data_IF_429824164083
#
_entry.id   IF_429824164083
#
_cell.length_a   1.000
_cell.length_b   1.000
_cell.length_c   1.000
_cell.angle_alpha   90.00
_cell.angle_beta   90.00
_cell.angle_gamma   90.00
#
_symmetry.space_group_name_H-M   'P 1'
#
loop_
_entity.id
_entity.type
_entity.pdbx_description
1 polymer ?
#
# COMPACT_ATOMS: atom_id res chain seq x y z
N UNK A 1 -18.63 -11.28 -13.57
CA UNK A 1 -17.97 -12.62 -13.84
C UNK A 1 -16.79 -12.34 -14.90
N UNK A 2 -17.38 -11.31 -15.90
CA UNK A 2 -16.19 -11.05 -17.00
C UNK A 2 -14.97 -10.00 -16.33
N UNK A 3 -15.15 -9.06 -15.47
CA UNK A 3 -14.45 -8.17 -14.85
C UNK A 3 -13.44 -9.00 -13.92
N UNK A 4 -13.88 -10.08 -12.94
CA UNK A 4 -12.60 -10.74 -12.69
C UNK A 4 -11.23 -11.35 -13.48
N UNK A 5 -12.13 -11.85 -14.46
CA UNK A 5 -11.56 -13.12 -15.39
C UNK A 5 -10.10 -11.75 -15.77
N UNK A 6 -10.50 -10.78 -16.73
CA UNK A 6 -10.16 -9.97 -17.04
C UNK A 6 -8.91 -9.45 -16.40
N UNK A 7 -9.18 -9.02 -15.18
CA UNK A 7 -7.99 -8.52 -13.90
C UNK A 7 -7.37 -10.04 -13.91
N UNK A 8 -7.50 -10.73 -13.96
CA UNK A 8 -6.27 -12.05 -13.35
C UNK A 8 -5.69 -12.19 -14.39
N UNK A 9 -6.30 -12.09 -15.99
CA UNK A 9 -5.52 -12.53 -16.92
C UNK A 9 -4.47 -11.29 -17.47
N UNK A 10 -4.86 -9.81 -16.61
CA UNK A 10 -4.18 -8.62 -17.23
C UNK A 10 -2.97 -8.76 -15.86
N UNK A 11 -3.42 -8.93 -14.82
CA UNK A 11 -2.11 -9.33 -13.81
C UNK A 11 -1.01 -10.63 -13.93
N UNK A 12 -1.42 -11.85 -14.58
CA UNK A 12 -0.73 -12.73 -15.14
C UNK A 12 0.42 -12.49 -16.64
N UNK A 13 -1.02 -11.62 -17.04
CA UNK A 13 -0.11 -11.47 -18.63
C UNK A 13 1.28 -10.27 -18.28
N UNK A 14 1.15 -9.61 -16.98
CA UNK A 14 2.42 -8.55 -16.78
C UNK A 14 2.87 -8.94 -15.64
N UNK A 15 3.22 -10.04 -15.00
CA UNK A 15 3.13 -10.73 -13.34
C UNK A 15 5.17 -10.18 -13.28
N UNK A 16 5.93 -10.48 -14.58
CA UNK A 16 7.16 -9.81 -14.21
C UNK A 16 7.13 -8.52 -14.21
N UNK A 17 6.70 -7.52 -14.61
CA UNK A 17 6.61 -6.07 -14.07
C UNK A 17 6.44 -5.96 -12.65
N UNK A 18 4.93 -6.42 -12.69
CA UNK A 18 4.43 -6.59 -11.24
C UNK A 18 5.90 -6.80 -10.32
N UNK A 19 5.96 -7.68 -10.44
CA UNK A 19 7.09 -8.71 -9.37
C UNK A 19 8.17 -7.50 -9.36
N UNK A 20 9.04 -7.03 -10.37
CA UNK A 20 9.81 -6.14 -10.44
C UNK A 20 9.84 -4.63 -9.78
N UNK A 21 8.33 -4.36 -9.28
CA UNK A 21 7.60 -2.87 -9.26
C UNK A 21 7.40 -3.36 -7.52
N UNK A 22 7.57 -4.43 -7.18
CA UNK A 22 7.32 -4.80 -5.54
C UNK A 22 8.46 -5.56 -4.82
N UNK A 23 9.55 -6.01 -5.63
CA UNK A 23 10.77 -6.18 -5.10
C UNK A 23 11.23 -5.61 -3.95
N UNK A 24 11.57 -4.29 -4.26
CA UNK A 24 11.98 -3.28 -3.31
C UNK A 24 11.73 -3.48 -1.82
N UNK A 25 10.14 -3.93 -2.12
CA UNK A 25 9.15 -3.74 -0.58
C UNK A 25 9.58 -5.22 -0.02
N UNK A 26 9.44 -6.24 -1.22
CA UNK A 26 9.33 -7.57 -0.45
C UNK A 26 11.15 -7.57 0.39
N UNK A 27 12.19 -7.13 -0.71
CA UNK A 27 13.30 -6.90 0.05
C UNK A 27 13.65 -6.44 1.48
N UNK A 28 12.68 -5.17 1.54
CA UNK A 28 12.90 -4.34 3.21
C UNK A 28 11.75 -5.45 3.95
N UNK A 29 11.11 -6.01 3.81
CA UNK A 29 9.82 -6.77 4.63
C UNK A 29 10.73 -7.80 4.72
N UNK A 30 11.35 -8.41 3.94
CA UNK A 30 12.39 -9.59 4.45
C UNK A 30 13.48 -9.39 5.27
N UNK A 31 14.20 -8.44 5.53
CA UNK A 31 14.95 -7.63 6.24
C UNK A 31 14.60 -7.68 7.55
N UNK A 32 13.32 -6.92 7.40
CA UNK A 32 12.75 -6.42 8.79
C UNK A 32 12.23 -7.72 9.42
N UNK A 33 11.78 -8.36 9.02
CA UNK A 33 11.47 -10.21 9.28
C UNK A 33 12.84 -10.79 9.58
N UNK A 34 13.96 -10.61 9.60
CA UNK A 34 15.01 -11.31 10.07
C UNK A 34 15.79 -10.63 11.03
N UNK A 35 15.29 -9.35 10.89
CA UNK A 35 16.28 -8.69 11.86
C UNK A 35 15.39 -9.02 13.27
N UNK A 36 14.20 -8.71 13.26
CA UNK A 36 13.12 -9.18 14.52
C UNK A 36 12.73 -10.45 14.51
N UNK A 37 13.47 -11.70 13.86
CA UNK A 37 13.25 -13.07 14.27
C UNK A 37 13.83 -13.18 15.36
N UNK A 38 14.39 -12.06 16.01
CA UNK A 38 15.51 -12.99 17.59
C UNK A 38 14.11 -12.83 18.89
N UNK A 39 13.43 -12.24 18.27
CA UNK A 39 12.09 -11.83 19.27
C UNK A 39 10.99 -12.86 19.81
N UNK A 40 11.56 -13.82 18.66
CA UNK A 40 10.23 -15.21 18.98
C UNK A 40 11.09 -16.33 20.50
N UNK A 41 12.36 -16.27 20.26
CA UNK A 41 12.92 -16.68 21.38
C UNK A 41 12.93 -15.93 22.74
N UNK A 42 12.43 -14.82 22.65
CA UNK A 42 12.72 -14.12 24.47
C UNK A 42 11.85 -14.11 25.08
N UNK A 43 11.64 -14.68 26.40
CA UNK A 43 10.84 -14.45 27.04
C UNK A 43 10.93 -13.99 28.43
N UNK A 44 12.31 -12.88 28.59
CA UNK A 44 12.46 -12.29 29.73
C UNK A 44 11.82 -10.55 29.28
N UNK A 45 10.81 -10.04 29.50
CA UNK A 45 11.02 -8.50 29.57
C UNK A 45 12.03 -7.60 29.65
N UNK A 46 13.23 -7.73 30.15
CA UNK A 46 14.71 -7.49 30.02
C UNK A 46 15.23 -7.59 28.66
N UNK A 47 15.32 -8.63 28.06
CA UNK A 47 16.11 -8.96 26.16
C UNK A 47 14.88 -8.48 25.51
N UNK A 48 14.04 -8.24 25.81
CA UNK A 48 12.85 -7.47 24.72
C UNK A 48 13.28 -4.95 24.85
N UNK A 49 14.14 -4.86 26.00
CA UNK A 49 14.28 -3.95 26.33
C UNK A 49 15.93 -3.93 25.89
N UNK A 50 16.88 -4.43 26.09
CA UNK A 50 18.54 -4.48 25.35
C UNK A 50 18.46 -5.11 23.90
N UNK A 51 17.36 -5.86 23.19
CA UNK A 51 17.02 -5.91 21.88
C UNK A 51 16.76 -4.46 21.39
N UNK A 52 15.74 -3.63 21.61
CA UNK A 52 15.27 -2.58 21.26
C UNK A 52 16.26 -1.13 21.39
N UNK A 53 16.89 -1.53 22.85
CA UNK A 53 17.92 -0.29 22.98
C UNK A 53 18.90 -0.86 22.02
N UNK A 54 19.23 -1.68 21.51
CA UNK A 54 20.44 -2.20 20.52
C UNK A 54 20.10 -1.74 18.93
N UNK A 55 19.06 -2.00 18.98
CA UNK A 55 18.57 -2.71 17.06
C UNK A 55 17.87 -1.30 17.28
N UNK A 56 16.86 -0.73 17.63
CA UNK A 56 15.50 -0.23 17.37
C UNK A 56 15.84 0.99 16.56
N UNK A 57 16.83 1.48 16.53
CA UNK A 57 17.29 2.96 15.82
C UNK A 57 17.21 2.19 14.07
N UNK A 58 18.19 0.92 14.08
CA UNK A 58 17.97 0.96 13.23
C UNK A 58 16.84 0.24 12.05
N UNK A 59 16.39 -0.58 13.30
CA UNK A 59 15.04 -1.27 12.31
C UNK A 59 13.68 0.11 12.81
N UNK A 60 13.67 1.03 13.30
CA UNK A 60 12.58 2.07 13.13
C UNK A 60 13.15 2.77 11.73
N UNK A 61 14.72 3.19 11.21
CA UNK A 61 14.89 3.61 10.23
C UNK A 61 14.34 2.95 8.44
N UNK A 62 14.50 1.33 8.73
CA UNK A 62 14.64 0.35 7.74
C UNK A 62 12.59 0.16 7.95
N UNK A 63 11.90 0.16 8.37
CA UNK A 63 10.51 0.72 9.16
C UNK A 63 9.78 1.97 8.24
N UNK A 64 10.45 2.85 8.34
CA UNK A 64 10.24 3.99 7.69
C UNK A 64 10.91 4.36 6.47
N UNK A 65 11.68 3.64 5.76
CA UNK A 65 12.18 3.22 4.20
C UNK A 65 11.19 2.57 3.57
N UNK A 66 10.25 1.47 4.49
CA UNK A 66 9.66 0.62 3.85
C UNK A 66 8.10 1.07 4.13
N UNK A 67 7.54 1.61 5.15
CA UNK A 67 6.73 2.93 4.63
C UNK A 67 6.40 3.88 3.23
N UNK A 68 7.78 4.41 3.57
CA UNK A 68 7.80 5.46 2.30
C UNK A 68 7.52 4.59 0.94
N UNK A 69 8.35 3.53 0.61
CA UNK A 69 8.36 2.67 -0.36
C UNK A 69 6.43 2.03 -1.15
N UNK A 70 6.22 1.73 0.56
CA UNK A 70 4.86 0.97 0.39
C UNK A 70 3.94 2.53 0.03
N UNK A 71 3.49 3.14 0.38
CA UNK A 71 2.92 4.18 0.08
C UNK A 71 2.73 4.37 -1.15
N UNK A 72 4.53 5.09 -1.90
CA UNK A 72 5.04 5.14 -3.00
C UNK A 72 4.40 3.85 -3.66
N UNK A 73 4.28 2.58 -3.64
CA UNK A 73 3.64 1.28 -4.43
C UNK A 73 2.00 1.39 -4.44
N UNK A 74 1.63 1.77 -3.98
CA UNK A 74 0.01 2.52 -3.99
C UNK A 74 -0.35 3.36 -5.21
N UNK A 75 0.07 4.32 -4.90
CA UNK A 75 0.23 5.28 -6.94
C UNK A 75 1.23 4.73 -7.89
N UNK A 76 2.04 4.12 -7.81
CA UNK A 76 2.78 3.46 -8.89
C UNK A 76 2.04 2.30 -9.31
N UNK A 77 1.46 1.40 -8.56
CA UNK A 77 0.08 0.60 -9.15
C UNK A 77 -0.86 0.81 -9.84
N UNK A 78 -1.64 1.95 -9.53
CA UNK A 78 -1.80 3.10 -10.31
C UNK A 78 -1.83 3.48 -11.45
N UNK A 79 0.13 4.31 -11.71
CA UNK A 79 -0.02 4.76 -12.81
C UNK A 79 0.72 3.63 -13.83
N UNK A 80 1.07 2.48 -13.20
CA UNK A 80 1.41 0.98 -14.16
C UNK A 80 0.21 0.78 -14.51
N UNK A 81 -0.96 0.42 -14.01
CA UNK A 81 -2.11 -0.40 -14.60
C UNK A 81 -2.21 0.84 -15.33
N UNK A 82 -2.76 1.75 -15.72
CA UNK A 82 -3.08 3.30 -16.68
C UNK A 82 -1.95 2.88 -17.71
N UNK A 83 -1.01 2.81 -17.52
CA UNK A 83 0.21 3.07 -18.69
C UNK A 83 -0.07 1.73 -19.59
N UNK A 84 0.28 0.69 -18.84
CA UNK A 84 0.05 -0.81 -19.44
C UNK A 84 -1.32 -0.92 -20.67
N UNK A 85 -2.22 -0.69 -19.60
CA UNK A 85 -3.77 -0.63 -20.43
C UNK A 85 -3.69 0.47 -21.65
N UNK A 86 -3.15 1.43 -21.48
CA UNK A 86 -2.57 2.17 -22.61
C UNK A 86 -1.98 2.03 -23.39
N UNK A 87 -1.31 0.63 -23.52
CA UNK A 87 -0.25 0.35 -24.33
C UNK A 87 1.22 1.28 -24.12
N UNK A 88 1.33 2.08 -23.26
CA UNK A 88 2.46 2.47 -23.18
C UNK A 88 3.65 2.22 -22.46
N UNK A 89 4.90 2.25 -22.66
CA UNK A 89 6.08 1.52 -21.86
C UNK A 89 6.29 2.31 -20.13
N UNK A 90 6.16 1.77 -19.62
CA UNK A 90 6.45 2.33 -18.01
C UNK A 90 7.70 1.53 -17.12
N UNK A 91 8.50 2.35 -16.94
CA UNK A 91 9.58 1.53 -16.02
C UNK A 91 8.99 1.18 -14.43
N UNK A 92 9.26 0.64 -13.78
CA UNK A 92 8.97 0.59 -12.31
C UNK A 92 9.48 1.42 -11.67
N UNK A 93 10.77 1.92 -11.34
CA UNK A 93 11.35 3.29 -10.75
C UNK A 93 10.37 4.27 -11.26
N UNK A 94 10.35 4.68 -12.34
CA UNK A 94 9.36 5.80 -12.91
C UNK A 94 7.63 5.79 -11.82
N UNK A 95 7.22 4.53 -12.25
CA UNK A 95 6.28 4.18 -10.82
C UNK A 95 6.18 4.65 -9.71
N UNK A 96 7.06 4.13 -9.24
CA UNK A 96 7.42 4.52 -7.91
C UNK A 96 7.73 5.71 -7.65
N UNK A 97 8.28 6.21 -8.31
CA UNK A 97 8.92 7.44 -8.77
C UNK A 97 7.66 8.88 -8.32
N UNK A 98 6.56 8.12 -9.26
CA UNK A 98 5.18 9.12 -9.23
C UNK A 98 4.13 9.00 -8.03
N UNK A 99 4.36 7.78 -7.73
CA UNK A 99 3.69 7.34 -6.34
C UNK A 99 4.37 8.08 -5.57
N UNK A 100 5.46 8.14 -4.74
CA UNK A 100 6.58 8.71 -4.42
C UNK A 100 6.39 10.87 -4.45
N UNK A 101 6.39 10.96 -5.63
CA UNK A 101 5.54 12.42 -5.54
C UNK A 101 4.43 12.76 -5.49
N UNK A 102 3.40 11.70 -4.93
CA UNK A 102 1.97 12.37 -4.43
C UNK A 102 2.02 11.48 -3.04
N UNK A 103 3.47 11.01 -2.31
CA UNK A 103 3.33 10.63 -0.99
C UNK A 103 2.36 11.16 0.09
N UNK A 104 2.48 12.66 0.24
CA UNK A 104 1.83 13.06 1.42
C UNK A 104 0.22 12.97 1.46
N UNK A 105 -0.61 13.22 0.57
CA UNK A 105 -1.55 13.14 0.04
C UNK A 105 -2.35 11.93 -0.12
N UNK A 106 -1.56 10.74 -0.60
CA UNK A 106 -1.55 9.28 -0.69
C UNK A 106 -1.62 8.81 1.29
N UNK A 107 -0.63 8.75 1.95
CA UNK A 107 -0.66 8.87 2.82
C UNK A 107 -1.46 8.98 4.21
N UNK A 108 -2.22 10.50 3.63
CA UNK A 108 -2.86 11.24 4.27
C UNK A 108 -4.21 10.24 4.63
N UNK A 109 -4.54 10.09 2.88
CA UNK A 109 -5.59 9.35 2.70
C UNK A 109 -5.83 7.98 3.29
N UNK A 110 -4.51 7.25 3.50
CA UNK A 110 -3.84 6.02 3.85
C UNK A 110 -4.62 5.81 5.39
N UNK A 111 -4.09 6.92 6.18
CA UNK A 111 -4.51 6.78 7.03
C UNK A 111 -5.80 6.72 7.58
N UNK A 112 -6.66 8.01 7.40
CA UNK A 112 -8.14 8.05 6.60
C UNK A 112 -8.51 6.57 6.92
N UNK A 113 -8.58 6.57 5.59
CA UNK A 113 -9.00 4.89 5.24
C UNK A 113 -9.14 3.38 6.22
N UNK A 114 -7.78 3.77 6.59
CA UNK A 114 -7.29 2.59 7.54
C UNK A 114 -7.95 2.87 9.25
N UNK A 115 -7.91 3.69 9.60
CA UNK A 115 -8.97 4.27 10.80
C UNK A 115 -10.15 4.69 10.60
N UNK A 116 -10.67 4.49 9.48
CA UNK A 116 -12.22 3.87 8.77
C UNK A 116 -12.62 2.58 8.75
N UNK A 117 -11.80 1.54 8.34
CA UNK A 117 -11.86 0.41 7.94
C UNK A 117 -10.96 -0.19 9.54
N UNK A 118 -10.15 -0.10 10.35
CA UNK A 118 -10.07 -0.62 11.50
C UNK A 118 -11.76 -0.28 12.78
N UNK A 119 -12.29 0.57 12.86
CA UNK A 119 -13.41 0.85 13.27
C UNK A 119 -14.84 0.04 12.56
N UNK A 120 -14.34 -0.08 11.33
CA UNK A 120 -15.58 -0.86 10.33
C UNK A 120 -15.43 -2.57 11.01
N UNK A 121 -14.23 -3.00 11.01
CA UNK A 121 -14.11 -3.93 11.44
C UNK A 121 -14.24 -4.29 12.88
N UNK A 122 -13.96 -3.45 13.92
CA UNK A 122 -13.79 -3.41 15.47
C UNK A 122 -15.68 -3.54 15.56
N UNK A 123 -16.61 -2.93 14.42
CA UNK A 123 -18.09 -3.29 14.59
C UNK A 123 -18.36 -4.71 14.27
N UNK A 124 -18.06 -5.21 13.30
CA UNK A 124 -17.89 -6.64 12.63
C UNK A 124 -16.95 -6.76 11.18
N UNK A 125 -16.92 -7.99 11.16
CA UNK A 125 -15.74 -7.97 9.81
C UNK A 125 -16.71 -7.84 8.55
N UNK A 126 -18.08 -8.27 8.09
CA UNK A 126 -18.42 -7.43 7.02
C UNK A 126 -18.90 -5.55 6.79
N UNK A 127 -18.65 -4.91 7.74
CA UNK A 127 -18.68 -3.55 7.53
C UNK A 127 -17.36 -3.14 7.32
N UNK A 128 -16.22 -3.72 7.79
CA UNK A 128 -14.89 -3.12 7.31
C UNK A 128 -14.23 -3.96 6.07
N UNK A 129 -14.93 -5.22 5.49
CA UNK A 129 -14.72 -5.63 4.06
C UNK A 129 -15.46 -4.89 3.57
N UNK A 130 -16.52 -4.21 3.36
CA UNK A 130 -17.44 -2.90 2.95
C UNK A 130 -16.97 -1.79 2.89
N UNK A 131 -16.36 -1.53 3.99
CA UNK A 131 -15.47 0.31 3.89
C UNK A 131 -14.53 -0.12 3.40
N UNK A 132 -13.62 -0.73 3.32
CA UNK A 132 -12.29 -1.22 2.76
C UNK A 132 -12.53 -1.06 1.13
N UNK A 133 -13.55 -1.91 0.45
CA UNK A 133 -13.68 -1.97 -0.80
C UNK A 133 -14.22 -0.72 -1.43
N UNK A 134 -14.94 0.32 -0.37
CA UNK A 134 -15.70 1.66 -0.78
C UNK A 134 -14.43 2.32 -0.92
N UNK A 135 -13.59 2.34 -0.12
CA UNK A 135 -12.28 3.39 -0.22
C UNK A 135 -11.16 2.95 -1.10
N UNK A 136 -11.44 2.09 -1.65
CA UNK A 136 -10.62 1.08 -2.45
C UNK A 136 -10.01 2.42 -3.78
N UNK A 137 -10.56 2.93 -4.40
CA UNK A 137 -10.29 4.00 -5.65
C UNK A 137 -9.59 5.14 -4.97
N UNK A 138 -8.98 5.76 -3.35
CA UNK A 138 -8.90 6.72 -3.18
C UNK A 138 -7.58 7.13 -3.63
N UNK A 139 -6.63 6.31 -3.95
CA UNK A 139 -5.44 6.69 -4.73
C UNK A 139 -5.33 6.94 -6.17
N UNK A 140 -6.13 5.98 -7.13
CA UNK A 140 -6.48 7.16 -8.25
C UNK A 140 -6.97 8.20 -7.99
N UNK A 141 -7.71 8.39 -7.50
CA UNK A 141 -8.07 9.95 -7.77
C UNK A 141 -7.14 11.08 -7.46
N UNK A 142 -6.41 10.95 -6.16
CA UNK A 142 -5.25 11.40 -5.53
C UNK A 142 -3.58 11.20 -7.16
N UNK A 143 -4.09 10.32 -7.93
CA UNK A 143 -3.01 10.44 -8.73
C UNK A 143 -3.44 10.76 -10.23
N UNK A 144 -4.50 11.11 -10.51
CA UNK A 144 -5.08 11.33 -11.69
C UNK A 144 -6.28 12.54 -11.80
N UNK A 145 -6.71 12.63 -10.62
CA UNK A 145 -7.79 14.22 -10.57
C UNK A 145 -7.02 14.69 -9.74
N UNK A 146 -5.78 14.95 -9.16
CA UNK A 146 -5.38 15.69 -8.37
C UNK A 146 -5.80 16.04 -6.94
N UNK A 147 -6.91 15.56 -6.83
CA UNK A 147 -7.06 15.52 -5.13
C UNK A 147 -7.12 15.31 -4.33
N UNK A 148 -7.66 16.42 -3.23
CA UNK A 148 -7.41 16.54 -2.11
C UNK A 148 -7.54 14.87 -1.64
N UNK A 149 -7.11 14.77 0.05
CA UNK A 149 -7.26 13.65 0.50
C UNK A 149 -8.72 13.51 0.90
N UNK A 150 -9.43 14.50 0.96
CA UNK A 150 -10.89 14.58 1.76
C UNK A 150 -11.77 13.98 0.18
N UNK A 151 -11.58 15.05 -0.29
CA UNK A 151 -11.93 15.00 -2.32
C UNK A 151 -12.07 13.27 -2.46
N UNK A 152 -10.27 12.70 -2.60
CA UNK A 152 -10.30 11.52 -3.03
C UNK A 152 -10.84 10.43 -2.00
N UNK A 153 -11.34 10.19 -1.10
CA UNK A 153 -12.56 9.58 -0.26
C UNK A 153 -13.06 10.02 -0.63
N UNK A 154 -14.50 11.30 -0.34
CA UNK A 154 -15.68 11.37 -1.18
C UNK A 154 -16.02 10.58 -2.48
N UNK A 155 -15.11 10.92 -3.30
CA UNK A 155 -15.30 10.45 -4.82
C UNK A 155 -14.91 8.69 -4.58
N UNK A 156 -14.53 8.42 -4.11
CA UNK A 156 -14.33 7.07 -4.05
C UNK A 156 -15.36 6.18 -3.78
N UNK A 157 -16.02 7.17 -2.40
CA UNK A 157 -17.16 6.89 -2.09
C UNK A 157 -18.74 6.29 -2.70
N UNK A 158 -18.63 7.67 -3.90
CA UNK A 158 -19.81 7.93 -4.57
C UNK A 158 -19.24 7.05 -5.70
N UNK A 159 -18.65 6.92 -6.10
CA UNK A 159 -18.17 6.27 -7.51
C UNK A 159 -18.66 4.85 -7.37
N UNK A 160 -18.55 4.02 -6.66
CA UNK A 160 -18.97 3.20 -6.47
C UNK A 160 -20.19 2.06 -5.92
N UNK A 161 -21.07 3.90 -5.88
CA UNK A 161 -22.85 3.80 -5.54
C UNK A 161 -23.11 3.19 -6.98
N UNK A 162 -22.48 3.91 -7.92
CA UNK A 162 -23.05 3.64 -9.31
C UNK A 162 -22.81 2.85 -10.54
N UNK A 163 -21.98 1.84 -9.46
CA UNK A 163 -21.47 0.21 -10.51
C UNK A 163 -22.35 -1.09 -9.85
#
# INVERSE_FOLDING_TARGET
MNQFKNAWEFAFANWKYFLALGLPIIAIESLVGFLVAPLGDMTQPTDFIEFFESNGPIIGLIVIVGLVLQISLIGGLWVSYMAIDSKQDINPINALQAGLAKFFPIFGAYIVVAIASAFGFLLLILPGIYLTARFSLYAAHIMFEDSKVFESISASWEKQMNM
#
